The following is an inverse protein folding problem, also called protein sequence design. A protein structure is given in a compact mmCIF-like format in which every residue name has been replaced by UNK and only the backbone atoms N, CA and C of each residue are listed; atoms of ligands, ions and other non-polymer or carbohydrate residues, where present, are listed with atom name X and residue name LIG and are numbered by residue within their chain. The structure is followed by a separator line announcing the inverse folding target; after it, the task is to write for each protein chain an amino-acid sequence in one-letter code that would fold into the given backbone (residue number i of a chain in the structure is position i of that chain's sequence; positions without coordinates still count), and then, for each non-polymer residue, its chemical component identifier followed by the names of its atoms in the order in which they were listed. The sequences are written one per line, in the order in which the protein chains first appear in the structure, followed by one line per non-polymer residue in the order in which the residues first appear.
data_IF_657823415616
#
_entry.id   IF_657823415616
#
_cell.length_a   1.000
_cell.length_b   1.000
_cell.length_c   1.000
_cell.angle_alpha   90.00
_cell.angle_beta   90.00
_cell.angle_gamma   90.00
#
_symmetry.space_group_name_H-M   'P 1'
#
loop_
_entity.id
_entity.type
_entity.pdbx_description
1 polymer ?
#
# COMPACT_ATOMS: atom_id res chain seq x y z
N UNK A 1 -5.30 17.00 -12.27
CA UNK A 1 -3.84 16.24 -12.30
C UNK A 1 -3.96 16.08 -10.62
N UNK A 2 -3.73 14.55 -9.53
CA UNK A 2 -3.53 14.18 -9.06
C UNK A 2 -2.07 15.67 -8.52
N UNK A 3 -2.07 15.73 -6.96
CA UNK A 3 -1.53 16.63 -6.76
C UNK A 3 -0.15 15.88 -5.73
N UNK A 4 -0.47 15.01 -5.39
CA UNK A 4 0.15 13.59 -4.30
C UNK A 4 1.78 13.31 -5.16
N UNK A 5 2.02 13.80 -4.24
CA UNK A 5 3.95 13.28 -4.59
C UNK A 5 4.13 11.99 -4.86
N UNK A 6 4.71 11.86 -6.37
CA UNK A 6 4.72 10.93 -6.65
C UNK A 6 6.21 9.33 -5.88
N UNK A 7 6.35 8.54 -5.43
CA UNK A 7 7.21 8.14 -5.38
C UNK A 7 7.55 7.24 -5.96
N UNK A 8 9.26 6.80 -6.40
CA UNK A 8 9.34 5.48 -7.37
C UNK A 8 10.31 4.65 -6.09
N UNK A 9 9.11 3.09 -6.21
CA UNK A 9 9.61 2.56 -5.17
C UNK A 9 10.16 1.81 -5.56
N UNK A 10 11.32 0.66 -5.14
CA UNK A 10 11.90 -0.69 -5.66
C UNK A 10 11.16 -1.34 -4.65
N UNK A 11 10.36 -2.12 -4.82
CA UNK A 11 9.80 -3.28 -4.20
C UNK A 11 10.89 -4.73 -4.82
N UNK A 12 10.96 -5.29 -3.58
CA UNK A 12 11.59 -6.92 -3.50
C UNK A 12 10.61 -7.85 -4.84
N UNK A 13 11.00 -8.55 -5.73
CA UNK A 13 9.46 -9.39 -6.69
C UNK A 13 8.82 -9.84 -5.82
N UNK A 14 9.12 -10.52 -5.11
CA UNK A 14 8.36 -11.32 -3.91
C UNK A 14 6.92 -10.66 -3.29
N UNK A 15 7.48 -9.36 -2.62
CA UNK A 15 6.58 -7.84 -2.30
C UNK A 15 5.59 -7.67 -3.18
N UNK A 16 6.47 -7.81 -4.13
CA UNK A 16 5.26 -7.13 -5.68
C UNK A 16 4.02 -7.84 -5.92
N UNK A 17 4.90 -9.24 -6.20
CA UNK A 17 3.74 -10.52 -6.76
C UNK A 17 2.84 -10.10 -5.51
N UNK A 18 3.31 -10.15 -4.49
CA UNK A 18 1.86 -10.38 -3.23
C UNK A 18 0.67 -8.80 -3.44
N UNK A 19 1.28 -8.12 -3.34
CA UNK A 19 0.61 -6.55 -3.61
C UNK A 19 -0.43 -6.71 -4.59
N UNK A 20 -0.19 -7.43 -5.87
CA UNK A 20 -0.73 -7.86 -7.10
C UNK A 20 -2.08 -8.55 -6.89
N UNK A 21 -1.26 -9.77 -6.01
CA UNK A 21 -2.91 -11.02 -5.52
C UNK A 21 -3.26 -9.96 -4.82
N UNK A 22 -3.33 -9.23 -3.80
CA UNK A 22 -4.24 -8.69 -2.40
C UNK A 22 -4.72 -7.41 -3.65
N UNK A 23 -4.64 -6.62 -4.52
CA UNK A 23 -4.99 -5.51 -5.38
C UNK A 23 -5.83 -6.28 -6.03
N UNK A 24 -5.58 -6.94 -6.95
CA UNK A 24 -6.58 -8.09 -7.81
C UNK A 24 -7.79 -8.33 -6.64
N UNK A 25 -7.48 -9.28 -5.66
CA UNK A 25 -8.86 -9.70 -4.58
C UNK A 25 -9.00 -8.51 -4.39
N UNK A 26 -9.05 -7.49 -4.05
CA UNK A 26 -9.91 -6.12 -3.51
C UNK A 26 -10.25 -5.10 -4.43
N UNK A 27 -10.26 -5.83 -5.79
CA UNK A 27 -10.65 -5.09 -7.35
C UNK A 27 -10.09 -3.36 -7.31
N UNK A 28 -8.45 -3.30 -6.71
CA UNK A 28 -8.06 -2.29 -6.87
C UNK A 28 -6.78 -1.75 -7.05
N UNK A 29 -5.71 -1.23 -7.64
CA UNK A 29 -4.77 -0.47 -8.23
C UNK A 29 -3.58 -1.23 -7.07
N UNK A 30 -2.65 -1.68 -7.71
CA UNK A 30 -1.20 -1.68 -7.05
C UNK A 30 -1.27 -0.64 -5.86
N UNK A 31 -0.56 0.68 -6.49
CA UNK A 31 -0.66 1.71 -5.83
C UNK A 31 -1.46 2.13 -4.73
N UNK A 32 -3.18 1.66 -5.08
CA UNK A 32 -4.12 2.19 -4.26
C UNK A 32 -4.12 0.76 -2.73
N UNK A 33 -3.45 0.09 -3.15
CA UNK A 33 -3.40 -1.23 -1.78
C UNK A 33 -2.05 -1.01 -1.39
N UNK A 34 -0.91 -0.78 -2.14
CA UNK A 34 -0.34 -0.46 -1.31
C UNK A 34 0.26 0.71 -0.31
N UNK A 35 -1.18 2.13 -0.48
CA UNK A 35 -1.36 3.18 0.10
C UNK A 35 -2.38 2.78 1.19
N UNK A 36 -3.67 1.75 1.02
CA UNK A 36 -4.52 1.68 2.03
C UNK A 36 -3.94 0.74 2.87
N UNK A 37 -2.65 -0.28 2.64
CA UNK A 37 -2.08 -1.40 3.68
C UNK A 37 -1.10 -0.22 4.50
N UNK A 38 -0.04 0.92 3.90
CA UNK A 38 0.41 1.82 4.84
C UNK A 38 -0.21 2.86 5.62
N UNK A 39 -1.69 3.05 5.10
CA UNK A 39 -3.12 3.90 6.08
C UNK A 39 -3.36 2.79 7.07
N UNK A 40 -3.65 1.65 6.60
CA UNK A 40 -4.19 0.34 8.07
C UNK A 40 -2.77 0.31 9.01
N UNK A 41 -1.69 0.02 8.65
CA UNK A 41 -0.28 -0.22 9.73
C UNK A 41 -0.26 1.24 10.39
N UNK A 42 -0.01 2.24 9.56
CA UNK A 42 -0.25 3.87 10.37
C UNK A 42 -0.99 3.81 11.28
N UNK A 43 -2.45 3.59 11.24
CA UNK A 43 -3.34 3.71 12.43
C UNK A 43 -3.60 2.30 13.56
N UNK A 44 -2.71 1.52 13.23
CA UNK A 44 -2.97 0.58 14.12
C UNK A 44 -1.87 0.55 14.58
N UNK A 45 -0.52 1.43 14.45
CA UNK A 45 0.64 1.51 15.25
C UNK A 45 0.30 3.19 16.07
N UNK A 46 -0.45 4.33 15.25
CA UNK A 46 -1.00 5.00 16.37
C UNK A 46 -1.82 4.60 17.92
N UNK A 47 -2.81 3.56 17.08
CA UNK A 47 -3.73 3.20 17.92
C UNK A 47 -2.87 2.00 19.54
N UNK A 48 -2.02 1.74 18.57
CA UNK A 48 -0.97 0.90 19.84
C UNK A 48 -0.15 1.84 20.62
N UNK A 49 -0.08 2.69 20.40
CA UNK A 49 0.77 3.87 21.28
C UNK A 49 -0.12 4.40 21.82
N UNK A 50 -0.97 4.59 22.59
CA UNK A 50 -2.38 5.00 23.52
C UNK A 50 -1.77 4.16 24.80
#
# INVERSE_FOLDING_TARGET
MRKDPQMKLRLPEELKQWVEIEAQKNLRSQTAEVVFALLEERKRREQGAA
#
